data_IF_256805364912
#
_entry.id   IF_256805364912
#
_cell.length_a   1.000
_cell.length_b   1.000
_cell.length_c   1.000
_cell.angle_alpha   90.00
_cell.angle_beta   90.00
_cell.angle_gamma   90.00
#
_symmetry.space_group_name_H-M   'P 1'
#
loop_
_entity.id
_entity.type
_entity.pdbx_description
1 polymer ?
2 non-polymer ?
3 non-polymer ?
4 water ?
#
# COMPACT_ATOMS: atom_id res chain seq x y z
N UNK A 36 17.23 7.38 5.11
CA UNK A 36 17.65 7.77 3.72
C UNK A 36 17.51 6.62 2.74
N UNK A 37 17.78 5.40 3.24
CA UNK A 37 17.71 4.18 2.43
C UNK A 37 16.37 4.00 1.76
N UNK A 38 15.29 4.11 2.54
CA UNK A 38 13.92 3.93 2.06
C UNK A 38 13.56 4.89 0.93
N UNK A 39 14.00 6.14 1.04
CA UNK A 39 13.71 7.14 0.02
C UNK A 39 14.36 6.81 -1.30
N UNK A 40 15.61 6.35 -1.23
CA UNK A 40 16.30 5.94 -2.45
C UNK A 40 15.59 4.75 -3.07
N UNK A 41 15.14 3.82 -2.22
CA UNK A 41 14.44 2.63 -2.68
C UNK A 41 13.13 3.01 -3.35
N UNK A 42 12.43 3.96 -2.74
CA UNK A 42 11.15 4.42 -3.27
C UNK A 42 11.31 5.12 -4.59
N UNK A 43 12.38 5.92 -4.73
CA UNK A 43 12.67 6.59 -6.00
C UNK A 43 13.06 5.64 -7.13
N UNK A 44 13.74 4.57 -6.77
CA UNK A 44 14.14 3.54 -7.74
C UNK A 44 12.98 2.59 -8.05
N UNK A 45 11.88 2.70 -7.30
CA UNK A 45 10.66 1.94 -7.58
C UNK A 45 9.96 2.65 -8.74
N UNK A 46 10.26 2.20 -9.94
CA UNK A 46 9.78 2.83 -11.19
C UNK A 46 8.27 2.80 -11.28
N UNK A 47 7.67 1.65 -10.98
CA UNK A 47 6.22 1.49 -11.03
C UNK A 47 5.54 2.53 -10.16
N UNK A 48 5.98 2.63 -8.90
CA UNK A 48 5.44 3.63 -8.00
C UNK A 48 5.65 5.05 -8.52
N UNK A 49 6.92 5.42 -8.75
CA UNK A 49 7.25 6.82 -9.01
C UNK A 49 6.78 7.31 -10.38
N UNK A 50 6.91 6.47 -11.41
CA UNK A 50 6.45 6.80 -12.75
C UNK A 50 4.92 6.82 -12.88
N UNK A 51 4.21 6.05 -12.06
CA UNK A 51 2.74 6.12 -12.03
C UNK A 51 2.28 7.49 -11.57
N UNK A 52 2.93 8.01 -10.52
CA UNK A 52 2.62 9.34 -9.99
C UNK A 52 3.02 10.44 -10.97
N UNK A 53 4.20 10.30 -11.54
CA UNK A 53 4.72 11.19 -12.57
C UNK A 53 3.72 11.29 -13.73
N UNK A 54 3.37 10.16 -14.32
CA UNK A 54 2.42 10.12 -15.43
C UNK A 54 1.08 10.75 -15.07
N UNK A 55 0.53 10.37 -13.91
CA UNK A 55 -0.73 10.96 -13.47
C UNK A 55 -0.64 12.48 -13.46
N UNK A 56 0.41 13.01 -12.84
CA UNK A 56 0.57 14.46 -12.73
C UNK A 56 0.81 15.11 -14.10
N UNK A 57 1.78 14.58 -14.84
CA UNK A 57 2.16 15.19 -16.12
C UNK A 57 1.07 15.05 -17.18
N UNK A 58 0.31 13.95 -17.15
CA UNK A 58 -0.70 13.69 -18.18
C UNK A 58 -2.06 14.26 -17.82
N UNK A 59 -2.15 14.88 -16.65
CA UNK A 59 -3.37 15.57 -16.25
C UNK A 59 -3.07 16.95 -15.68
N UNK A 60 -2.36 17.80 -16.44
CA UNK A 60 -1.93 19.09 -15.89
C UNK A 60 -3.10 20.00 -15.48
N UNK A 61 -4.25 19.78 -16.09
CA UNK A 61 -5.48 20.54 -15.75
C UNK A 61 -5.85 20.44 -14.27
N UNK A 62 -5.51 19.32 -13.64
CA UNK A 62 -5.76 19.10 -12.20
C UNK A 62 -4.85 20.01 -11.36
N UNK A 63 -3.74 20.43 -11.93
CA UNK A 63 -2.72 21.16 -11.18
C UNK A 63 -2.54 22.61 -11.57
N UNK A 64 -2.77 22.91 -12.85
CA UNK A 64 -2.63 24.25 -13.43
C UNK A 64 -3.20 25.34 -12.52
N UNK A 65 -2.32 26.19 -12.00
CA UNK A 65 -2.69 27.31 -11.13
C UNK A 65 -3.37 26.92 -9.83
N UNK A 66 -3.14 25.69 -9.36
CA UNK A 66 -3.79 25.20 -8.15
C UNK A 66 -2.89 25.29 -6.93
N UNK A 67 -3.51 25.23 -5.74
CA UNK A 67 -2.77 25.06 -4.49
C UNK A 67 -2.75 23.58 -4.14
N UNK A 68 -1.56 23.02 -4.03
CA UNK A 68 -1.37 21.59 -3.82
C UNK A 68 -0.73 21.31 -2.46
N UNK A 69 -1.31 20.37 -1.71
CA UNK A 69 -0.69 19.85 -0.49
C UNK A 69 -0.09 18.45 -0.71
N UNK A 70 1.19 18.29 -0.36
CA UNK A 70 1.88 17.03 -0.48
C UNK A 70 2.15 16.45 0.91
N UNK A 71 1.31 15.53 1.35
CA UNK A 71 1.38 14.94 2.70
C UNK A 71 2.43 13.83 2.78
N UNK A 72 3.45 14.03 3.61
CA UNK A 72 4.58 13.12 3.70
C UNK A 72 5.43 13.19 2.45
N UNK A 73 6.00 14.36 2.19
CA UNK A 73 6.61 14.67 0.90
C UNK A 73 7.97 14.04 0.65
N UNK A 74 8.61 13.53 1.71
CA UNK A 74 9.94 12.94 1.58
C UNK A 74 10.95 13.91 0.96
N UNK A 75 11.65 13.44 -0.08
CA UNK A 75 12.61 14.24 -0.80
C UNK A 75 11.96 15.39 -1.61
N UNK A 76 10.62 15.38 -1.68
CA UNK A 76 9.86 16.44 -2.34
C UNK A 76 9.58 16.22 -3.82
N UNK A 77 9.82 14.99 -4.30
CA UNK A 77 9.68 14.63 -5.70
C UNK A 77 8.27 14.89 -6.29
N UNK A 78 7.23 14.54 -5.53
CA UNK A 78 5.86 14.73 -6.00
C UNK A 78 5.48 16.22 -6.08
N UNK A 79 5.98 17.00 -5.12
CA UNK A 79 5.80 18.46 -5.14
C UNK A 79 6.45 19.09 -6.38
N UNK A 80 7.64 18.64 -6.73
CA UNK A 80 8.32 19.13 -7.92
C UNK A 80 7.57 18.72 -9.19
N UNK A 81 7.02 17.52 -9.24
CA UNK A 81 6.13 17.11 -10.34
C UNK A 81 4.96 18.08 -10.46
N UNK A 82 4.32 18.38 -9.30
CA UNK A 82 3.15 19.24 -9.23
C UNK A 82 3.48 20.66 -9.69
N UNK A 83 4.67 21.14 -9.32
CA UNK A 83 5.13 22.46 -9.75
C UNK A 83 5.35 22.51 -11.26
N UNK A 84 6.00 21.49 -11.80
CA UNK A 84 6.24 21.41 -13.24
C UNK A 84 4.93 21.33 -14.03
N UNK A 85 3.95 20.60 -13.49
CA UNK A 85 2.63 20.50 -14.14
C UNK A 85 1.80 21.81 -14.00
N UNK A 86 2.36 22.80 -13.34
CA UNK A 86 1.82 24.17 -13.35
C UNK A 86 1.09 24.62 -12.10
N UNK A 87 1.39 24.00 -10.96
CA UNK A 87 0.77 24.40 -9.69
C UNK A 87 1.16 25.83 -9.31
N UNK A 88 0.22 26.58 -8.76
CA UNK A 88 0.48 27.94 -8.30
C UNK A 88 1.35 27.90 -7.04
N UNK A 89 0.91 27.16 -6.03
CA UNK A 89 1.68 26.93 -4.81
C UNK A 89 1.68 25.45 -4.43
N UNK A 90 2.82 24.94 -3.95
CA UNK A 90 2.88 23.58 -3.41
C UNK A 90 3.42 23.57 -1.99
N UNK A 91 2.65 22.98 -1.07
CA UNK A 91 3.07 22.81 0.30
C UNK A 91 3.43 21.34 0.57
N UNK A 92 4.70 21.09 0.89
CA UNK A 92 5.17 19.75 1.20
C UNK A 92 5.39 19.57 2.69
N UNK A 93 4.70 18.60 3.29
CA UNK A 93 4.79 18.37 4.72
C UNK A 93 5.39 17.00 5.05
N UNK A 94 6.34 16.98 5.98
CA UNK A 94 6.91 15.73 6.47
C UNK A 94 7.52 15.96 7.84
N UNK A 95 7.33 14.98 8.73
CA UNK A 95 7.85 15.03 10.09
C UNK A 95 9.32 14.62 10.18
N UNK A 96 9.79 13.90 9.16
CA UNK A 96 11.10 13.28 9.16
C UNK A 96 12.20 14.25 8.74
N UNK A 97 13.45 13.92 9.10
CA UNK A 97 14.64 14.74 8.83
C UNK A 97 14.99 14.84 7.33
N UNK A 98 14.31 14.03 6.53
CA UNK A 98 14.42 14.05 5.07
C UNK A 98 13.99 15.41 4.52
N UNK A 99 13.11 16.09 5.25
CA UNK A 99 12.64 17.42 4.88
C UNK A 99 13.79 18.42 4.66
N UNK A 100 14.86 18.29 5.43
CA UNK A 100 16.01 19.19 5.28
C UNK A 100 16.71 18.98 3.96
N UNK A 101 16.77 17.74 3.52
CA UNK A 101 17.25 17.42 2.18
C UNK A 101 16.30 17.94 1.10
N UNK A 102 14.99 17.85 1.38
CA UNK A 102 13.95 18.34 0.47
C UNK A 102 14.15 19.83 0.21
N UNK A 103 14.43 20.57 1.27
CA UNK A 103 14.72 22.00 1.16
C UNK A 103 15.86 22.30 0.20
N UNK A 104 16.96 21.57 0.31
CA UNK A 104 18.11 21.79 -0.55
C UNK A 104 17.77 21.39 -1.99
N UNK A 105 17.01 20.31 -2.13
CA UNK A 105 16.59 19.79 -3.44
C UNK A 105 15.71 20.80 -4.18
N UNK A 106 14.76 21.40 -3.46
CA UNK A 106 13.89 22.42 -4.01
C UNK A 106 14.69 23.63 -4.51
N UNK A 107 15.71 24.05 -3.76
CA UNK A 107 16.59 25.16 -4.14
C UNK A 107 17.46 24.86 -5.36
N UNK A 108 18.06 23.67 -5.42
CA UNK A 108 18.86 23.22 -6.56
C UNK A 108 18.07 23.23 -7.87
N UNK A 109 16.76 23.03 -7.76
CA UNK A 109 15.87 23.03 -8.92
C UNK A 109 15.15 24.36 -9.09
N UNK A 110 15.53 25.33 -8.27
CA UNK A 110 15.03 26.71 -8.34
C UNK A 110 13.51 26.79 -8.27
N UNK A 111 12.93 26.07 -7.30
CA UNK A 111 11.47 25.97 -7.17
C UNK A 111 10.93 26.57 -5.88
N UNK A 112 11.80 27.27 -5.13
CA UNK A 112 11.44 27.80 -3.82
C UNK A 112 10.34 28.87 -3.86
N UNK A 113 10.14 29.49 -5.02
CA UNK A 113 9.08 30.48 -5.26
C UNK A 113 7.71 29.82 -5.48
N UNK A 114 7.72 28.50 -5.64
CA UNK A 114 6.49 27.73 -5.86
C UNK A 114 6.28 26.72 -4.72
N UNK A 115 7.36 26.09 -4.26
CA UNK A 115 7.27 25.03 -3.23
C UNK A 115 7.79 25.47 -1.87
N UNK A 116 6.93 25.36 -0.86
CA UNK A 116 7.27 25.68 0.52
C UNK A 116 7.19 24.39 1.31
N UNK A 117 8.24 24.10 2.06
CA UNK A 117 8.31 22.91 2.88
C UNK A 117 8.19 23.22 4.37
N UNK A 118 7.47 22.34 5.08
CA UNK A 118 7.17 22.52 6.48
C UNK A 118 7.42 21.20 7.21
N UNK A 119 8.25 21.26 8.24
CA UNK A 119 8.59 20.09 9.06
C UNK A 119 7.58 19.90 10.20
N UNK A 120 7.10 18.66 10.34
CA UNK A 120 6.16 18.32 11.40
C UNK A 120 5.10 17.36 10.92
N UNK A 121 4.22 16.97 11.85
CA UNK A 121 3.07 16.13 11.53
C UNK A 121 1.96 17.04 11.01
N UNK A 122 1.23 16.57 10.00
CA UNK A 122 0.13 17.35 9.40
C UNK A 122 -0.90 17.80 10.44
N UNK A 123 -1.06 17.00 11.49
CA UNK A 123 -2.00 17.29 12.56
C UNK A 123 -1.50 18.40 13.49
N UNK A 124 -0.20 18.72 13.42
CA UNK A 124 0.41 19.72 14.30
C UNK A 124 0.80 21.03 13.64
N UNK A 125 1.33 20.97 12.41
CA UNK A 125 1.90 22.14 11.74
C UNK A 125 0.90 23.24 11.40
N UNK A 126 1.41 24.45 11.24
CA UNK A 126 0.61 25.57 10.76
C UNK A 126 0.91 25.84 9.28
N UNK A 127 -0.14 25.84 8.48
CA UNK A 127 -0.01 26.10 7.04
C UNK A 127 -0.22 27.59 6.71
N UNK A 128 0.46 28.10 5.67
CA UNK A 128 0.29 29.50 5.26
C UNK A 128 -0.94 29.75 4.38
N UNK A 129 -1.87 28.80 4.34
CA UNK A 129 -3.14 28.95 3.63
C UNK A 129 -4.21 28.26 4.46
N UNK A 130 -5.46 28.64 4.24
CA UNK A 130 -6.58 28.04 4.98
C UNK A 130 -7.01 26.73 4.31
N UNK A 131 -7.02 26.74 2.97
CA UNK A 131 -7.53 25.61 2.20
C UNK A 131 -6.60 25.29 1.03
N UNK A 132 -6.68 24.05 0.53
CA UNK A 132 -5.96 23.65 -0.68
C UNK A 132 -6.90 23.02 -1.70
N UNK A 133 -6.50 23.09 -2.98
CA UNK A 133 -7.31 22.56 -4.07
C UNK A 133 -7.09 21.06 -4.31
N UNK A 134 -5.87 20.59 -4.09
CA UNK A 134 -5.52 19.21 -4.40
C UNK A 134 -4.61 18.66 -3.31
N UNK A 135 -4.90 17.44 -2.87
CA UNK A 135 -3.98 16.72 -1.98
C UNK A 135 -3.38 15.52 -2.74
N UNK A 136 -2.06 15.44 -2.70
CA UNK A 136 -1.35 14.31 -3.25
C UNK A 136 -0.49 13.71 -2.16
N UNK A 137 -0.36 12.39 -2.19
CA UNK A 137 0.41 11.70 -1.17
C UNK A 137 0.76 10.31 -1.64
N UNK A 138 2.01 9.92 -1.35
CA UNK A 138 2.37 8.52 -1.38
C UNK A 138 2.42 8.03 0.07
N UNK A 139 1.31 7.43 0.52
CA UNK A 139 1.10 7.09 1.92
C UNK A 139 1.05 5.58 2.18
N UNK A 140 0.95 4.78 1.12
CA UNK A 140 0.64 3.36 1.20
C UNK A 140 1.68 2.53 1.94
N UNK A 141 1.22 1.60 2.78
CA UNK A 141 2.10 0.64 3.47
C UNK A 141 2.03 -0.75 2.87
N UNK A 142 2.79 -1.68 3.45
CA UNK A 142 2.68 -3.10 3.07
C UNK A 142 1.25 -3.52 3.33
N UNK A 143 0.69 -4.33 2.43
CA UNK A 143 -0.73 -4.71 2.52
C UNK A 143 -1.61 -3.45 2.62
N UNK A 144 -1.16 -2.40 1.93
CA UNK A 144 -1.81 -1.08 1.91
C UNK A 144 -1.81 -0.40 3.25
N UNK A 145 -2.25 -1.08 4.31
CA UNK A 145 -2.53 -0.39 5.57
C UNK A 145 -1.48 -0.49 6.68
N UNK A 146 -0.57 -1.46 6.63
CA UNK A 146 0.49 -1.59 7.64
C UNK A 146 1.37 -0.36 7.67
N UNK A 147 1.38 0.34 8.80
CA UNK A 147 2.22 1.54 8.98
C UNK A 147 2.07 2.51 7.80
N UNK A 148 0.82 2.81 7.45
CA UNK A 148 0.51 3.70 6.34
C UNK A 148 0.21 5.10 6.89
N UNK A 149 0.33 6.10 6.03
CA UNK A 149 0.06 7.49 6.40
C UNK A 149 -1.36 7.93 6.08
N UNK A 150 -2.25 6.96 5.85
CA UNK A 150 -3.62 7.29 5.42
C UNK A 150 -4.39 8.13 6.43
N UNK A 151 -4.16 7.90 7.72
CA UNK A 151 -4.75 8.72 8.79
C UNK A 151 -4.44 10.20 8.61
N UNK A 152 -3.18 10.49 8.28
CA UNK A 152 -2.71 11.85 8.03
C UNK A 152 -3.41 12.47 6.82
N UNK A 153 -3.47 11.71 5.73
CA UNK A 153 -4.12 12.14 4.48
C UNK A 153 -5.60 12.44 4.73
N UNK A 154 -6.27 11.57 5.46
CA UNK A 154 -7.69 11.76 5.78
C UNK A 154 -7.87 12.98 6.69
N UNK A 155 -6.99 13.14 7.67
CA UNK A 155 -7.00 14.34 8.51
C UNK A 155 -6.86 15.58 7.64
N UNK A 156 -5.83 15.60 6.77
CA UNK A 156 -5.59 16.71 5.85
C UNK A 156 -6.80 16.98 4.95
N UNK A 157 -7.40 15.92 4.42
CA UNK A 157 -8.61 16.05 3.59
C UNK A 157 -9.67 16.83 4.34
N UNK A 158 -9.97 16.39 5.55
CA UNK A 158 -11.08 16.96 6.35
C UNK A 158 -10.85 18.38 6.83
N UNK A 159 -9.62 18.69 7.26
CA UNK A 159 -9.29 20.03 7.71
C UNK A 159 -9.03 21.02 6.56
N UNK A 160 -8.28 20.59 5.54
CA UNK A 160 -7.71 21.52 4.56
C UNK A 160 -8.25 21.49 3.12
N UNK A 161 -8.87 20.37 2.71
CA UNK A 161 -9.34 20.27 1.33
C UNK A 161 -10.55 21.15 1.10
N UNK A 162 -10.42 22.05 0.11
CA UNK A 162 -11.48 22.97 -0.25
C UNK A 162 -12.71 22.22 -0.79
N UNK A 163 -13.88 22.85 -0.70
CA UNK A 163 -15.08 22.32 -1.34
C UNK A 163 -14.79 22.17 -2.84
N UNK A 164 -15.13 21.01 -3.39
CA UNK A 164 -14.84 20.74 -4.80
C UNK A 164 -13.41 20.27 -5.10
N UNK A 165 -12.57 20.23 -4.06
CA UNK A 165 -11.19 19.75 -4.18
C UNK A 165 -11.05 18.24 -4.42
N UNK A 166 -9.81 17.80 -4.65
CA UNK A 166 -9.54 16.40 -4.93
C UNK A 166 -8.32 15.85 -4.19
N UNK A 167 -8.37 14.53 -3.90
CA UNK A 167 -7.29 13.80 -3.25
C UNK A 167 -6.82 12.69 -4.18
N UNK A 168 -5.50 12.52 -4.30
CA UNK A 168 -4.93 11.52 -5.21
C UNK A 168 -3.78 10.77 -4.58
N UNK A 169 -3.71 9.44 -4.79
CA UNK A 169 -4.65 8.61 -5.57
C UNK A 169 -6.01 8.54 -4.89
N UNK A 170 -7.09 8.53 -5.68
CA UNK A 170 -8.43 8.64 -5.13
C UNK A 170 -9.07 7.30 -4.80
N UNK A 171 -8.62 6.23 -5.44
CA UNK A 171 -9.22 4.90 -5.26
C UNK A 171 -8.16 3.83 -5.01
N UNK A 172 -8.45 2.93 -4.06
CA UNK A 172 -7.57 1.84 -3.64
C UNK A 172 -8.39 0.59 -3.42
N UNK A 173 -7.83 -0.56 -3.74
CA UNK A 173 -8.43 -1.84 -3.40
C UNK A 173 -7.40 -2.76 -2.77
N UNK A 174 -7.86 -3.67 -1.91
CA UNK A 174 -7.04 -4.74 -1.35
C UNK A 174 -7.58 -6.07 -1.86
N UNK A 175 -6.68 -7.00 -2.20
CA UNK A 175 -7.08 -8.32 -2.70
C UNK A 175 -6.32 -9.44 -1.99
N UNK A 176 -6.99 -10.59 -1.87
CA UNK A 176 -6.36 -11.83 -1.40
C UNK A 176 -6.26 -12.85 -2.53
N UNK A 177 -5.30 -13.76 -2.43
CA UNK A 177 -5.12 -14.81 -3.43
C UNK A 177 -4.49 -16.02 -2.73
N UNK A 178 -4.92 -17.22 -3.11
CA UNK A 178 -4.44 -18.44 -2.45
C UNK A 178 -3.12 -18.86 -3.05
N UNK A 179 -2.25 -19.43 -2.22
CA UNK A 179 -0.91 -19.85 -2.62
C UNK A 179 -0.69 -21.32 -2.30
N UNK A 180 0.03 -22.00 -3.19
CA UNK A 180 0.52 -23.33 -2.94
C UNK A 180 2.02 -23.35 -3.12
N UNK A 181 2.73 -23.63 -2.02
CA UNK A 181 4.18 -23.72 -2.04
C UNK A 181 4.60 -24.60 -0.87
N UNK A 182 4.48 -25.91 -1.06
CA UNK A 182 4.81 -26.92 -0.04
C UNK A 182 6.29 -26.83 0.38
N UNK A 183 7.16 -26.54 -0.59
CA UNK A 183 8.60 -26.40 -0.31
C UNK A 183 8.91 -25.22 0.57
N UNK A 184 8.38 -24.05 0.23
CA UNK A 184 8.54 -22.88 1.11
C UNK A 184 7.87 -23.06 2.46
N UNK A 185 6.73 -23.73 2.50
CA UNK A 185 6.09 -24.04 3.77
C UNK A 185 6.96 -24.96 4.63
N UNK A 186 7.52 -26.00 4.00
CA UNK A 186 8.47 -26.88 4.66
C UNK A 186 9.70 -26.12 5.18
N UNK A 187 10.17 -25.13 4.42
CA UNK A 187 11.31 -24.27 4.83
C UNK A 187 11.03 -23.43 6.07
N UNK A 188 9.76 -23.12 6.31
CA UNK A 188 9.38 -22.26 7.45
C UNK A 188 8.84 -23.01 8.66
N UNK A 189 8.26 -24.19 8.41
CA UNK A 189 7.49 -24.91 9.44
C UNK A 189 8.10 -26.26 9.78
N UNK A 190 8.02 -27.22 8.84
CA UNK A 190 8.61 -28.55 9.05
C UNK A 190 10.09 -28.41 9.41
N UNK A 191 10.72 -27.35 8.88
CA UNK A 191 12.09 -26.99 9.23
C UNK A 191 12.45 -27.19 10.71
N UNK A 192 11.55 -26.77 11.60
CA UNK A 192 11.83 -26.75 13.03
C UNK A 192 11.73 -28.13 13.71
N UNK A 193 11.24 -29.14 13.00
CA UNK A 193 11.12 -30.50 13.57
C UNK A 193 12.46 -31.08 14.01
N UNK A 194 13.48 -30.89 13.16
CA UNK A 194 14.83 -31.35 13.42
C UNK A 194 15.87 -30.30 13.01
N UNK A 195 16.41 -29.59 14.00
CA UNK A 195 17.47 -28.63 13.73
C UNK A 195 18.81 -29.14 14.27
N UNK A 196 19.72 -29.43 13.34
CA UNK A 196 21.01 -30.07 13.61
C UNK A 196 20.90 -31.21 14.61
N UNK A 197 19.90 -32.06 14.37
CA UNK A 197 19.64 -33.20 15.23
C UNK A 197 18.84 -32.91 16.50
N UNK A 198 18.31 -31.70 16.66
CA UNK A 198 17.48 -31.40 17.85
C UNK A 198 16.07 -30.92 17.51
N UNK A 199 15.11 -31.24 18.39
CA UNK A 199 13.73 -30.81 18.23
C UNK A 199 13.57 -29.32 18.55
N UNK A 200 12.94 -28.59 17.62
CA UNK A 200 12.61 -27.19 17.85
C UNK A 200 11.16 -26.83 17.48
N UNK A 201 10.27 -27.83 17.56
CA UNK A 201 8.86 -27.71 17.16
C UNK A 201 8.11 -26.51 17.74
N UNK A 202 8.42 -26.14 18.96
CA UNK A 202 7.74 -25.04 19.63
C UNK A 202 7.91 -23.69 18.90
N UNK A 203 8.94 -23.57 18.09
CA UNK A 203 9.22 -22.33 17.34
C UNK A 203 8.18 -22.06 16.27
N UNK A 204 7.49 -23.11 15.79
CA UNK A 204 6.44 -22.97 14.76
C UNK A 204 5.37 -21.95 15.17
N UNK A 205 4.97 -21.99 16.45
CA UNK A 205 3.98 -21.08 17.03
C UNK A 205 4.40 -19.62 16.92
N UNK A 206 5.71 -19.39 16.77
CA UNK A 206 6.24 -18.05 16.72
C UNK A 206 6.36 -17.54 15.27
N UNK A 207 6.63 -18.44 14.34
CA UNK A 207 6.74 -18.02 12.94
C UNK A 207 5.36 -17.77 12.30
N UNK A 208 4.36 -18.59 12.65
CA UNK A 208 3.05 -18.52 11.99
C UNK A 208 2.37 -17.12 12.02
N UNK A 209 2.34 -16.44 13.19
CA UNK A 209 1.68 -15.12 13.31
C UNK A 209 2.36 -13.94 12.63
N UNK A 210 3.54 -14.16 12.06
CA UNK A 210 4.30 -13.08 11.46
C UNK A 210 4.08 -13.09 9.96
N UNK A 211 3.34 -12.10 9.49
CA UNK A 211 3.13 -11.90 8.05
C UNK A 211 4.48 -11.62 7.40
N UNK A 212 4.65 -12.09 6.18
CA UNK A 212 5.93 -11.97 5.48
C UNK A 212 5.76 -11.04 4.29
N UNK A 213 6.69 -10.10 4.14
CA UNK A 213 6.72 -9.22 2.96
C UNK A 213 7.75 -9.72 1.97
N UNK A 214 7.29 -10.18 0.82
CA UNK A 214 8.13 -10.90 -0.10
C UNK A 214 7.47 -10.95 -1.47
N UNK A 215 8.29 -11.00 -2.52
CA UNK A 215 7.84 -11.19 -3.90
C UNK A 215 7.55 -12.67 -4.15
N UNK A 216 6.33 -12.97 -4.57
CA UNK A 216 5.92 -14.35 -4.86
C UNK A 216 6.11 -14.74 -6.31
N UNK A 217 6.62 -15.94 -6.52
CA UNK A 217 6.57 -16.60 -7.82
C UNK A 217 5.09 -16.73 -8.24
N UNK A 218 4.70 -16.05 -9.34
CA UNK A 218 3.27 -16.04 -9.74
C UNK A 218 2.74 -17.42 -10.11
N UNK A 219 3.63 -18.36 -10.40
CA UNK A 219 3.26 -19.75 -10.68
C UNK A 219 2.71 -20.46 -9.45
N UNK A 220 2.98 -19.94 -8.26
CA UNK A 220 2.52 -20.57 -7.01
C UNK A 220 1.09 -20.18 -6.62
N UNK A 221 0.49 -19.26 -7.38
CA UNK A 221 -0.86 -18.78 -7.11
C UNK A 221 -1.84 -19.83 -7.59
N UNK A 222 -2.80 -20.18 -6.74
CA UNK A 222 -3.71 -21.27 -7.06
C UNK A 222 -5.19 -20.85 -7.05
N UNK A 223 -5.43 -19.55 -7.10
CA UNK A 223 -6.78 -19.04 -7.21
C UNK A 223 -6.78 -17.72 -7.96
N UNK A 224 -7.96 -17.35 -8.44
CA UNK A 224 -8.19 -16.00 -8.91
C UNK A 224 -8.16 -15.08 -7.68
N UNK A 225 -7.77 -13.81 -7.87
CA UNK A 225 -7.79 -12.90 -6.72
C UNK A 225 -9.22 -12.56 -6.31
N UNK A 226 -9.40 -12.16 -5.06
CA UNK A 226 -10.69 -11.68 -4.61
C UNK A 226 -10.49 -10.37 -3.86
N UNK A 227 -11.17 -9.31 -4.31
CA UNK A 227 -11.12 -8.00 -3.65
C UNK A 227 -11.82 -8.13 -2.31
N UNK A 228 -11.26 -7.51 -1.28
CA UNK A 228 -11.84 -7.57 0.06
C UNK A 228 -12.09 -6.18 0.63
N UNK A 229 -11.69 -5.16 -0.12
CA UNK A 229 -11.77 -3.79 0.33
C UNK A 229 -11.65 -2.84 -0.85
N UNK A 230 -12.50 -1.82 -0.84
CA UNK A 230 -12.48 -0.75 -1.83
C UNK A 230 -12.58 0.55 -1.05
N UNK A 231 -11.65 1.45 -1.30
CA UNK A 231 -11.56 2.71 -0.59
C UNK A 231 -11.57 3.86 -1.60
N UNK A 232 -12.49 4.81 -1.44
CA UNK A 232 -12.43 6.08 -2.17
C UNK A 232 -12.05 7.14 -1.15
N UNK A 233 -10.88 7.74 -1.35
CA UNK A 233 -10.33 8.69 -0.39
C UNK A 233 -11.17 9.96 -0.21
N UNK A 234 -12.09 10.22 -1.15
CA UNK A 234 -13.03 11.33 -1.02
C UNK A 234 -14.14 11.07 0.01
N UNK A 235 -14.56 9.81 0.14
CA UNK A 235 -15.64 9.44 1.04
C UNK A 235 -15.22 8.69 2.32
N UNK A 236 -14.02 8.10 2.31
CA UNK A 236 -13.56 7.26 3.41
C UNK A 236 -13.26 8.05 4.70
N UNK A 237 -13.59 7.45 5.85
CA UNK A 237 -13.22 7.97 7.17
C UNK A 237 -12.22 7.02 7.84
N UNK A 238 -11.68 7.44 8.98
CA UNK A 238 -10.68 6.65 9.70
C UNK A 238 -11.27 5.33 10.21
N UNK A 239 -12.54 5.37 10.64
CA UNK A 239 -13.23 4.16 11.12
C UNK A 239 -13.43 3.11 10.02
N UNK A 240 -13.47 3.55 8.76
CA UNK A 240 -13.61 2.65 7.60
C UNK A 240 -12.39 1.76 7.35
N UNK A 241 -11.26 2.10 7.95
CA UNK A 241 -10.00 1.37 7.76
C UNK A 241 -9.89 0.12 8.64
N UNK A 242 -10.79 -0.03 9.61
CA UNK A 242 -10.95 -1.28 10.32
C UNK A 242 -12.18 -1.91 9.73
N UNK A 243 -12.02 -3.08 9.12
CA UNK A 243 -13.11 -3.65 8.33
C UNK A 243 -13.08 -5.17 8.37
N UNK A 244 -14.21 -5.77 8.03
CA UNK A 244 -14.33 -7.20 7.88
C UNK A 244 -14.85 -7.44 6.49
N UNK A 245 -14.45 -8.58 5.93
CA UNK A 245 -14.97 -8.97 4.63
C UNK A 245 -15.04 -10.49 4.54
N UNK A 246 -16.16 -11.00 4.07
CA UNK A 246 -16.27 -12.39 3.68
C UNK A 246 -15.69 -12.46 2.28
N UNK A 247 -14.95 -13.52 1.97
CA UNK A 247 -14.38 -13.63 0.64
C UNK A 247 -14.56 -15.02 0.06
N UNK A 248 -14.46 -15.12 -1.26
CA UNK A 248 -14.50 -16.41 -1.93
C UNK A 248 -13.33 -16.53 -2.88
N UNK A 249 -12.52 -17.57 -2.71
CA UNK A 249 -11.40 -17.78 -3.60
C UNK A 249 -11.74 -18.83 -4.66
N UNK A 250 -11.71 -18.41 -5.92
CA UNK A 250 -12.03 -19.34 -7.00
C UNK A 250 -10.77 -20.11 -7.35
N UNK A 251 -10.67 -21.32 -6.83
CA UNK A 251 -9.50 -22.19 -7.04
C UNK A 251 -9.32 -22.59 -8.51
N UNK A 252 -8.07 -22.47 -8.96
CA UNK A 252 -7.72 -22.68 -10.35
C UNK A 252 -6.74 -23.85 -10.53
N UNK A 253 -6.20 -24.39 -9.44
CA UNK A 253 -5.31 -25.55 -9.52
C UNK A 253 -5.48 -26.48 -8.32
N UNK A 254 -5.63 -27.76 -8.61
CA UNK A 254 -5.75 -28.80 -7.59
C UNK A 254 -4.37 -28.95 -6.94
N UNK A 255 -4.32 -28.67 -5.64
CA UNK A 255 -3.04 -28.57 -4.93
C UNK A 255 -3.24 -28.43 -3.43
N UNK A 256 -2.11 -28.36 -2.71
CA UNK A 256 -2.10 -28.09 -1.28
C UNK A 256 -1.98 -26.57 -1.07
N UNK A 257 -3.03 -25.96 -0.53
CA UNK A 257 -2.99 -24.54 -0.14
C UNK A 257 -2.15 -24.36 1.12
N UNK A 258 -1.09 -23.56 1.03
CA UNK A 258 -0.12 -23.40 2.12
C UNK A 258 -0.09 -22.01 2.74
N UNK A 259 -0.61 -21.02 2.02
CA UNK A 259 -0.65 -19.64 2.47
C UNK A 259 -1.72 -18.84 1.73
N UNK A 260 -2.03 -17.67 2.27
CA UNK A 260 -2.85 -16.66 1.60
C UNK A 260 -2.00 -15.40 1.41
N UNK A 261 -2.02 -14.85 0.20
CA UNK A 261 -1.25 -13.65 -0.07
C UNK A 261 -2.17 -12.44 -0.27
N UNK A 262 -1.68 -11.27 0.12
CA UNK A 262 -2.46 -10.05 -0.06
C UNK A 262 -1.67 -8.99 -0.80
N UNK A 263 -2.38 -8.09 -1.46
CA UNK A 263 -1.75 -6.99 -2.20
C UNK A 263 -2.81 -5.95 -2.45
N UNK A 264 -2.43 -4.87 -3.13
CA UNK A 264 -3.34 -3.77 -3.38
C UNK A 264 -3.13 -3.10 -4.72
N UNK A 265 -4.20 -2.47 -5.22
CA UNK A 265 -4.15 -1.72 -6.46
C UNK A 265 -4.45 -0.25 -6.17
N UNK A 266 -3.76 0.62 -6.91
CA UNK A 266 -3.87 2.07 -6.76
C UNK A 266 -4.39 2.70 -8.05
N UNK A 267 -5.39 3.57 -7.93
CA UNK A 267 -6.05 4.16 -9.09
C UNK A 267 -6.05 5.66 -8.98
N UNK A 268 -5.77 6.33 -10.09
CA UNK A 268 -5.94 7.77 -10.20
C UNK A 268 -7.08 7.97 -11.22
N UNK A 269 -8.22 8.45 -10.74
CA UNK A 269 -9.44 8.45 -11.56
C UNK A 269 -10.16 9.79 -11.68
N UNK A 270 -10.58 10.38 -10.57
CA UNK A 270 -11.41 11.59 -10.58
C UNK A 270 -10.86 12.67 -11.52
N UNK A 271 -11.71 13.11 -12.44
CA UNK A 271 -11.39 14.20 -13.39
C UNK A 271 -10.19 14.03 -14.35
N UNK A 272 -9.71 12.80 -14.50
CA UNK A 272 -8.56 12.50 -15.34
C UNK A 272 -8.96 12.21 -16.78
N UNK A 273 -8.26 12.82 -17.72
CA UNK A 273 -8.32 12.42 -19.11
C UNK A 273 -7.44 11.20 -19.35
N UNK A 274 -6.32 11.14 -18.64
CA UNK A 274 -5.45 9.96 -18.67
C UNK A 274 -5.41 9.29 -17.29
N UNK A 275 -6.23 8.24 -17.13
CA UNK A 275 -6.28 7.46 -15.89
C UNK A 275 -5.00 6.69 -15.66
N UNK A 276 -4.66 6.45 -14.41
CA UNK A 276 -3.46 5.69 -14.10
C UNK A 276 -3.78 4.62 -13.07
N UNK A 277 -3.32 3.41 -13.34
CA UNK A 277 -3.48 2.28 -12.42
C UNK A 277 -2.13 1.62 -12.21
N UNK A 278 -1.87 1.16 -10.99
CA UNK A 278 -0.83 0.17 -10.76
C UNK A 278 -1.27 -0.85 -9.72
N UNK A 279 -0.82 -2.08 -9.93
CA UNK A 279 -1.08 -3.20 -9.04
C UNK A 279 0.22 -3.52 -8.32
N UNK A 280 0.12 -3.97 -7.07
CA UNK A 280 1.28 -4.50 -6.35
C UNK A 280 1.17 -6.02 -6.23
N UNK A 281 0.32 -6.63 -7.06
CA UNK A 281 0.15 -8.09 -7.08
C UNK A 281 1.24 -8.87 -7.76
N UNK A 282 1.27 -10.20 -7.54
CA UNK A 282 2.35 -11.02 -8.07
C UNK A 282 2.31 -11.24 -9.59
N UNK A 283 1.17 -10.97 -10.24
CA UNK A 283 1.09 -11.04 -11.72
C UNK A 283 1.67 -9.79 -12.38
N UNK A 284 2.01 -8.78 -11.57
CA UNK A 284 2.61 -7.55 -12.09
C UNK A 284 4.05 -7.33 -11.61
N UNK A 285 4.75 -6.44 -12.31
CA UNK A 285 6.13 -6.08 -12.01
C UNK A 285 6.23 -5.76 -10.53
N UNK A 286 7.27 -6.27 -9.90
CA UNK A 286 7.49 -6.05 -8.47
C UNK A 286 7.64 -4.57 -8.13
N UNK A 287 7.17 -4.20 -6.94
CA UNK A 287 7.33 -2.86 -6.38
C UNK A 287 7.98 -3.06 -5.01
N UNK A 288 8.42 -1.99 -4.35
CA UNK A 288 9.02 -2.16 -3.02
C UNK A 288 8.04 -2.70 -1.99
N UNK A 289 6.75 -2.67 -2.31
CA UNK A 289 5.72 -3.23 -1.43
C UNK A 289 5.64 -4.75 -1.53
N UNK A 290 6.19 -5.29 -2.61
CA UNK A 290 6.21 -6.74 -2.81
C UNK A 290 4.76 -7.26 -2.65
N UNK A 291 4.61 -8.42 -2.01
CA UNK A 291 3.31 -8.93 -1.56
C UNK A 291 3.39 -9.30 -0.08
N UNK A 292 2.24 -9.33 0.60
CA UNK A 292 2.17 -9.78 2.01
C UNK A 292 1.65 -11.21 2.07
N UNK A 293 2.32 -12.06 2.81
CA UNK A 293 2.03 -13.49 2.85
C UNK A 293 1.65 -13.89 4.27
N UNK A 294 0.49 -14.54 4.40
CA UNK A 294 0.01 -15.07 5.67
C UNK A 294 0.08 -16.58 5.61
N UNK A 295 1.03 -17.15 6.34
CA UNK A 295 1.26 -18.59 6.30
C UNK A 295 0.14 -19.34 6.98
N UNK A 296 -0.25 -20.48 6.42
CA UNK A 296 -1.20 -21.36 7.09
C UNK A 296 -0.47 -22.40 7.90
N UNK A 297 -0.86 -22.54 9.17
CA UNK A 297 -0.27 -23.55 10.03
C UNK A 297 -0.52 -24.96 9.50
N UNK A 298 -1.78 -25.25 9.17
CA UNK A 298 -2.15 -26.55 8.62
C UNK A 298 -2.59 -26.39 7.15
N UNK A 299 -1.64 -26.59 6.20
CA UNK A 299 -2.02 -26.61 4.78
C UNK A 299 -3.13 -27.63 4.54
N UNK A 300 -3.94 -27.39 3.52
CA UNK A 300 -5.04 -28.30 3.20
C UNK A 300 -5.23 -28.35 1.69
N UNK A 301 -5.70 -29.49 1.20
CA UNK A 301 -5.87 -29.65 -0.25
C UNK A 301 -7.13 -28.91 -0.74
N UNK A 302 -7.04 -28.42 -1.97
CA UNK A 302 -8.14 -27.76 -2.67
C UNK A 302 -8.22 -28.34 -4.09
N UNK A 303 -9.36 -28.14 -4.77
CA UNK A 303 -9.54 -28.65 -6.12
C UNK A 303 -9.82 -27.50 -7.07
N UNK A 304 -9.24 -27.57 -8.27
CA UNK A 304 -9.56 -26.61 -9.33
C UNK A 304 -11.07 -26.54 -9.47
N UNK A 305 -11.64 -25.33 -9.56
CA UNK A 305 -13.08 -25.14 -9.72
C UNK A 305 -13.82 -24.94 -8.41
N UNK A 306 -13.20 -25.32 -7.31
CA UNK A 306 -13.74 -25.16 -5.97
C UNK A 306 -13.85 -23.68 -5.59
N UNK A 307 -14.93 -23.33 -4.88
CA UNK A 307 -15.11 -21.98 -4.34
C UNK A 307 -14.79 -22.02 -2.85
N UNK A 308 -13.61 -21.51 -2.48
CA UNK A 308 -13.15 -21.53 -1.08
C UNK A 308 -13.55 -20.25 -0.33
N UNK A 309 -14.35 -20.41 0.72
CA UNK A 309 -14.89 -19.28 1.50
C UNK A 309 -14.10 -19.06 2.79
N UNK A 310 -13.77 -17.81 3.08
CA UNK A 310 -13.20 -17.47 4.36
C UNK A 310 -13.61 -16.08 4.80
N UNK A 311 -13.04 -15.64 5.91
CA UNK A 311 -13.35 -14.33 6.44
C UNK A 311 -12.07 -13.64 6.91
N UNK A 312 -11.97 -12.35 6.61
CA UNK A 312 -10.82 -11.55 7.00
C UNK A 312 -11.27 -10.30 7.74
N UNK A 313 -10.54 -9.90 8.77
CA UNK A 313 -10.80 -8.67 9.52
C UNK A 313 -9.50 -7.94 9.85
N UNK A 314 -9.51 -6.63 9.68
CA UNK A 314 -8.34 -5.81 9.97
C UNK A 314 -8.62 -4.90 11.16
N UNK A 315 -7.72 -4.91 12.14
CA UNK A 315 -7.85 -4.06 13.33
C UNK A 315 -6.63 -3.17 13.50
N UNK A 316 -6.88 -1.94 13.95
CA UNK A 316 -5.83 -0.95 14.25
C UNK A 316 -5.67 -0.70 15.75
N UNK A 323 0.48 -1.87 16.14
CA UNK A 323 0.32 -1.82 14.70
C UNK A 323 -0.96 -2.57 14.27
N UNK A 324 -1.23 -2.63 12.96
CA UNK A 324 -2.38 -3.38 12.42
C UNK A 324 -2.26 -4.88 12.64
N UNK A 325 -3.40 -5.54 12.81
CA UNK A 325 -3.45 -7.00 12.76
C UNK A 325 -4.50 -7.47 11.77
N UNK A 326 -4.33 -8.70 11.29
CA UNK A 326 -5.18 -9.27 10.27
C UNK A 326 -5.65 -10.61 10.80
N UNK A 327 -6.96 -10.79 10.92
CA UNK A 327 -7.51 -12.03 11.39
C UNK A 327 -8.14 -12.79 10.24
N UNK A 328 -7.70 -14.03 10.06
CA UNK A 328 -8.08 -14.87 8.93
C UNK A 328 -8.75 -16.12 9.39
N UNK A 329 -9.95 -16.37 8.88
CA UNK A 329 -10.63 -17.64 9.08
C UNK A 329 -10.74 -18.36 7.75
N UNK A 330 -10.30 -19.61 7.74
CA UNK A 330 -10.26 -20.41 6.53
C UNK A 330 -10.14 -21.88 6.90
N UNK A 331 -10.97 -22.72 6.26
CA UNK A 331 -10.93 -24.18 6.49
C UNK A 331 -11.10 -24.53 7.97
N UNK A 332 -11.93 -23.75 8.66
CA UNK A 332 -12.21 -23.89 10.11
C UNK A 332 -11.02 -23.67 11.04
N UNK A 333 -10.05 -22.86 10.59
CA UNK A 333 -8.96 -22.37 11.43
C UNK A 333 -8.99 -20.87 11.41
N UNK A 334 -8.64 -20.27 12.54
CA UNK A 334 -8.56 -18.85 12.68
C UNK A 334 -7.18 -18.50 13.23
N UNK A 335 -6.53 -17.53 12.59
CA UNK A 335 -5.24 -17.05 13.03
C UNK A 335 -5.21 -15.53 12.85
N UNK A 336 -4.67 -14.84 13.84
CA UNK A 336 -4.42 -13.42 13.76
C UNK A 336 -2.93 -13.20 13.42
N UNK A 337 -2.68 -12.32 12.47
CA UNK A 337 -1.34 -12.06 11.98
C UNK A 337 -0.98 -10.61 12.21
N UNK A 338 0.31 -10.34 12.42
CA UNK A 338 0.81 -8.97 12.47
C UNK A 338 2.03 -8.82 11.59
N UNK A 339 2.49 -7.59 11.40
CA UNK A 339 3.75 -7.38 10.67
C UNK A 339 4.91 -6.87 11.53
X LIG B 1 6.37 -18.77 2.63
X LIG B 1 5.34 -19.50 2.14
X LIG B 1 4.41 -20.85 2.78
X LIG B 1 3.44 -21.00 1.44
X LIG B 1 3.80 -20.08 0.57
X LIG B 1 4.82 -19.25 0.90
X LIG B 1 5.33 -18.26 0.16
X LIG B 1 6.39 -17.49 0.63
X LIG B 1 6.93 -17.71 1.90
X LIG B 1 7.98 -16.93 2.27
X LIG B 1 8.52 -16.80 3.52
X LIG B 1 8.11 -17.37 4.52
X LIG B 1 9.59 -15.98 3.59
X LIG B 1 10.31 -15.64 4.84
X LIG B 1 11.62 -16.43 5.02
X LIG B 1 12.02 -17.20 4.15
X LIG B 1 12.34 -16.26 6.21
X LIG B 1 13.59 -16.87 6.38
X LIG B 1 14.32 -16.70 7.56
X LIG B 1 13.80 -15.92 8.60
X LIG B 1 12.54 -15.31 8.44
X LIG B 1 11.82 -15.48 7.26
X LIG C 1 15.32 16.27 12.46
X LIG D 1 -2.74 25.84 12.61
X LIG E 1 -12.09 1.73 -9.99
X LIG F 1 22.70 -32.41 12.00
X LIG G 1 6.60 -17.71 -13.75
X LIG H 1 4.43 5.35 1.93
X LIG I 1 7.46 -17.43 -4.06
X LIG J 1 0.47 -29.25 -4.23
X LIG K 1 -15.06 -2.16 0.41
X LIG L 1 -5.97 -31.70 3.49
X LIG M 1 4.20 -25.69 20.68
X LIG N 1 5.06 -11.00 -12.66
X LIG O 1 -12.05 -4.64 -3.70
X LIG P 1 -7.29 3.60 -14.06
X LIG Q 1 5.86 -27.70 6.69
X LIG R 1 11.69 -10.75 -2.43
X LIG S 1 12.81 -20.48 1.91
#
# INVERSE_FOLDING_TARGET
MGSSHHHHHHSSGLVPRGSDLQEDEDGVYFSSYGHYGIHEEMLKDKIRTESYRDFIYQNPHIFKDKVVLDVGCGTGILSMFAAKAGAKKVLGVDQSEILYQAMDIIRLNKLEDTITLIKGKIEEVHLPVEKVDVIISEWMGYFLLFESMLDSVLYAKNKYLAKGGSVYPDICTISLVAVSDVNKHADRIAFWDDVYGFKMSCMKKAVIPEAVVEVLDPKTLISEPCGIKHIDCHTTSISDLEFSSDFTLKITRTSMCTAIAGYFDIYFEKNCHNRVVFSTGPQSTKTHWKQTVFLLEKPFSVKAGEALKGKVTVHKNKKDPRSLTVTLTLNNSTQTYGLQ
KTD CAJ CAV SAP N1 N2 CAU CAI CAH CAS N3 CAR OAB N CA C O CAT CAF CAD CAC CAE CAG
UNX UNK
UNX UNK
UNX UNK
UNX UNK
UNX UNK
UNX UNK
UNX UNK
UNX UNK
UNX UNK
UNX UNK
UNX UNK
UNX UNK
UNX UNK
UNX UNK
UNX UNK
UNX UNK
UNX UNK
#
